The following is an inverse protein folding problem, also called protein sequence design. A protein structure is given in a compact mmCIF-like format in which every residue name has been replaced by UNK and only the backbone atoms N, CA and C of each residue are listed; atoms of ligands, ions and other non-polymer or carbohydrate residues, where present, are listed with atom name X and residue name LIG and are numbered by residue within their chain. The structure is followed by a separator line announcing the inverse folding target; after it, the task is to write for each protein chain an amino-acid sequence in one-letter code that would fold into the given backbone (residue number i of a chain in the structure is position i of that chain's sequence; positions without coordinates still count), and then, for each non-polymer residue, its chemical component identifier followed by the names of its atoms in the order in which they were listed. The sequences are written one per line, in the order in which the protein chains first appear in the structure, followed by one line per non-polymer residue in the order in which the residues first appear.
data_IF_929744190010
#
_entry.id   IF_929744190010
#
_cell.length_a   1.000
_cell.length_b   1.000
_cell.length_c   1.000
_cell.angle_alpha   90.00
_cell.angle_beta   90.00
_cell.angle_gamma   90.00
#
_symmetry.space_group_name_H-M   'P 1'
#
loop_
_entity.id
_entity.type
_entity.pdbx_description
1 polymer ?
#
# COMPACT_ATOMS: atom_id res chain seq x y z
N UNK A 1 13.22 10.25 10.54
CA UNK A 1 14.27 9.31 8.63
C UNK A 1 14.90 10.54 8.43
N UNK A 2 15.67 10.47 7.91
CA UNK A 2 17.03 11.35 7.08
C UNK A 2 17.02 10.62 5.41
N UNK A 3 16.82 11.55 3.95
CA UNK A 3 17.15 11.04 3.12
C UNK A 3 18.12 11.55 2.03
N UNK A 4 18.79 10.66 1.69
CA UNK A 4 19.14 11.15 0.30
C UNK A 4 18.92 10.31 -0.59
N UNK A 5 19.14 11.11 -1.48
CA UNK A 5 18.53 10.44 -3.02
C UNK A 5 19.29 10.43 -4.30
N UNK A 6 19.03 10.00 -5.04
CA UNK A 6 19.10 10.34 -6.65
C UNK A 6 18.08 10.41 -7.47
N UNK A 7 17.54 11.71 -8.31
CA UNK A 7 16.37 11.46 -9.04
C UNK A 7 16.88 11.45 -10.80
N UNK A 8 16.05 10.97 -11.04
CA UNK A 8 16.23 10.96 -12.75
C UNK A 8 15.04 12.00 -13.32
N UNK A 9 15.72 12.85 -13.84
CA UNK A 9 15.00 14.05 -14.93
C UNK A 9 14.56 13.62 -16.37
N UNK A 10 13.71 14.65 -16.39
CA UNK A 10 12.90 14.16 -17.74
C UNK A 10 14.10 14.39 -19.08
N UNK A 11 14.98 14.94 -19.27
CA UNK A 11 16.10 15.53 -19.61
C UNK A 11 17.19 13.80 -19.48
N UNK A 12 17.18 13.22 -18.91
CA UNK A 12 17.75 11.88 -18.56
C UNK A 12 18.94 12.37 -17.50
N UNK A 13 19.10 13.06 -17.11
CA UNK A 13 20.17 13.84 -16.00
C UNK A 13 20.15 13.35 -14.66
N UNK A 14 21.15 13.38 -13.81
CA UNK A 14 21.20 13.26 -12.34
C UNK A 14 20.88 14.58 -11.39
N UNK A 15 20.09 14.25 -10.81
CA UNK A 15 20.22 15.28 -9.31
C UNK A 15 20.09 14.38 -8.34
N UNK A 16 21.63 14.63 -7.20
CA UNK A 16 21.33 14.61 -5.88
C UNK A 16 21.06 15.09 -4.76
N UNK A 17 20.13 14.80 -3.90
CA UNK A 17 19.44 15.22 -3.07
C UNK A 17 19.46 15.31 -1.57
N UNK A 18 19.13 15.60 -0.13
CA UNK A 18 18.97 15.25 0.85
C UNK A 18 17.68 16.00 1.56
N UNK A 19 16.83 15.42 2.22
CA UNK A 19 16.13 15.97 3.02
C UNK A 19 15.30 15.04 4.25
N UNK A 20 14.41 15.28 4.91
CA UNK A 20 13.88 14.70 6.15
C UNK A 20 12.51 13.86 5.69
N UNK A 21 12.00 14.66 4.43
CA UNK A 21 10.67 14.53 3.91
C UNK A 21 10.33 14.11 2.40
N UNK A 22 10.89 12.80 2.42
CA UNK A 22 11.08 12.62 0.99
C UNK A 22 10.26 12.49 -0.30
N UNK A 23 8.75 12.46 0.62
CA UNK A 23 7.41 12.54 -0.03
C UNK A 23 7.32 13.55 -0.45
N UNK A 24 7.04 14.95 0.24
CA UNK A 24 6.85 16.21 0.07
C UNK A 24 8.23 16.91 -0.56
N UNK A 25 9.06 16.47 -0.43
CA UNK A 25 10.47 17.12 -1.45
C UNK A 25 10.59 16.39 -3.06
N UNK A 26 10.07 15.18 -3.18
CA UNK A 26 9.29 14.63 -4.52
C UNK A 26 8.12 15.57 -4.98
N UNK A 27 6.97 16.03 -4.48
CA UNK A 27 5.97 16.83 -4.67
C UNK A 27 6.77 18.06 -4.93
N UNK A 28 7.60 18.74 -4.57
CA UNK A 28 7.87 19.95 -4.48
C UNK A 28 9.27 20.08 -5.88
N UNK A 29 9.77 19.15 -6.09
CA UNK A 29 10.41 18.83 -7.36
C UNK A 29 9.26 18.95 -8.91
N UNK A 30 8.51 18.14 -8.83
CA UNK A 30 7.61 17.72 -10.09
C UNK A 30 6.49 18.92 -9.76
N UNK A 31 6.60 19.56 -9.08
CA UNK A 31 6.01 21.18 -9.37
C UNK A 31 6.67 22.44 -9.49
N UNK A 32 7.84 22.06 -9.75
CA UNK A 32 8.77 23.14 -10.25
C UNK A 32 9.63 24.07 -8.71
N UNK A 33 8.82 24.16 -7.91
CA UNK A 33 9.28 24.46 -6.58
C UNK A 33 9.97 23.64 -5.72
N UNK A 34 10.68 22.88 -6.51
CA UNK A 34 11.91 22.22 -5.81
C UNK A 34 13.37 23.04 -6.09
N UNK A 35 14.68 22.13 -5.90
CA UNK A 35 15.99 22.52 -6.42
C UNK A 35 15.85 23.28 -7.68
N UNK A 36 16.75 24.55 -7.64
CA UNK A 36 17.14 25.13 -8.95
C UNK A 36 17.29 24.17 -10.15
N UNK A 37 18.20 23.61 -9.72
CA UNK A 37 18.51 22.42 -11.08
C UNK A 37 17.06 21.62 -11.23
N UNK A 38 16.02 21.42 -10.79
CA UNK A 38 14.93 20.42 -11.25
C UNK A 38 14.29 20.94 -11.74
N UNK A 39 14.17 22.35 -11.59
CA UNK A 39 13.38 22.90 -12.42
C UNK A 39 13.16 22.97 -13.65
N UNK A 40 12.22 23.20 -14.30
CA UNK A 40 12.05 22.95 -15.94
C UNK A 40 12.13 21.65 -16.55
N UNK A 41 12.89 20.52 -15.69
CA UNK A 41 13.53 19.42 -15.70
C UNK A 41 12.62 18.15 -15.64
N UNK A 42 11.49 18.35 -14.89
CA UNK A 42 10.41 17.10 -14.65
C UNK A 42 9.52 16.74 -15.48
N UNK A 43 8.52 15.98 -15.42
CA UNK A 43 8.94 15.16 -14.11
C UNK A 43 9.98 14.16 -13.94
N UNK A 44 9.97 14.40 -12.46
CA UNK A 44 11.58 13.49 -11.72
C UNK A 44 10.91 12.46 -11.72
N UNK A 45 11.44 11.03 -11.65
CA UNK A 45 11.67 10.13 -11.45
C UNK A 45 12.69 9.63 -9.64
N UNK A 46 12.30 8.91 -8.95
CA UNK A 46 12.98 8.59 -7.69
C UNK A 46 14.44 7.21 -8.46
N UNK A 47 15.51 7.13 -8.55
CA UNK A 47 16.07 6.46 -8.65
C UNK A 47 17.00 5.27 -7.51
N UNK A 48 17.29 6.72 -6.70
CA UNK A 48 17.57 5.70 -5.84
C UNK A 48 17.31 6.67 -4.60
N UNK A 49 17.37 5.83 -3.43
CA UNK A 49 17.32 6.35 -1.82
C UNK A 49 17.69 5.71 -0.58
N UNK A 50 18.40 6.47 0.19
CA UNK A 50 19.08 5.80 1.58
C UNK A 50 18.76 6.72 2.63
N UNK A 51 18.01 5.86 3.82
CA UNK A 51 17.80 6.18 5.09
C UNK A 51 18.87 6.79 6.14
N UNK A 52 19.26 7.27 6.66
CA UNK A 52 19.83 7.95 7.87
C UNK A 52 19.42 8.58 8.99
N UNK A 53 20.03 8.05 10.29
CA UNK A 53 19.47 8.62 11.30
C UNK A 53 19.98 9.95 11.69
N UNK A 54 21.24 10.68 11.22
CA UNK A 54 21.14 11.93 11.01
C UNK A 54 21.09 12.81 10.31
N UNK A 55 20.89 14.21 10.54
CA UNK A 55 20.91 15.02 9.13
C UNK A 55 22.83 15.18 8.96
N UNK A 56 23.39 15.20 9.80
CA UNK A 56 24.91 15.15 9.41
C UNK A 56 25.44 14.06 8.81
N UNK A 57 24.62 12.60 8.64
CA UNK A 57 25.00 11.19 8.06
C UNK A 57 24.41 11.77 6.68
N UNK A 58 23.28 12.10 6.09
CA UNK A 58 22.70 12.43 5.12
C UNK A 58 23.47 12.98 4.24
N UNK A 59 23.74 14.74 4.97
CA UNK A 59 24.66 15.67 4.52
C UNK A 59 25.87 15.44 4.12
N UNK A 60 26.61 14.21 4.85
CA UNK A 60 27.80 13.68 4.21
C UNK A 60 27.98 13.13 3.39
N UNK A 61 26.83 12.03 3.70
CA UNK A 61 26.61 10.81 2.23
C UNK A 61 26.24 11.92 0.93
N UNK A 62 25.39 12.74 1.03
CA UNK A 62 24.96 13.16 -0.13
C UNK A 62 26.47 14.37 -0.76
N UNK A 63 27.09 14.93 -0.09
CA UNK A 63 28.22 15.64 -0.97
C UNK A 63 29.29 13.89 -0.89
N UNK A 64 28.99 12.67 -0.81
CA UNK A 64 30.47 11.95 -1.40
C UNK A 64 29.54 11.41 -2.79
N UNK A 65 28.14 11.46 -2.75
CA UNK A 65 27.71 10.91 -4.20
C UNK A 65 27.60 12.47 -5.04
N UNK A 66 28.13 13.43 -4.98
CA UNK A 66 28.38 14.48 -5.57
C UNK A 66 29.56 14.95 -6.41
N UNK A 67 30.30 14.05 -6.00
CA UNK A 67 31.47 13.72 -6.30
C UNK A 67 31.76 12.44 -7.22
N UNK A 68 31.21 11.48 -7.27
CA UNK A 68 30.80 10.25 -8.10
C UNK A 68 30.71 11.27 -9.29
N UNK A 69 31.31 9.93 -10.69
CA UNK A 69 30.68 10.24 -11.64
C UNK A 69 29.73 9.45 -12.36
N UNK A 70 29.58 10.05 -13.39
CA UNK A 70 27.67 9.60 -13.70
C UNK A 70 27.64 8.14 -13.70
N UNK A 71 28.76 7.31 -14.13
CA UNK A 71 28.80 6.06 -14.79
C UNK A 71 28.86 5.16 -12.74
N UNK A 72 29.59 6.30 -11.96
CA UNK A 72 29.27 5.71 -10.34
C UNK A 72 27.90 5.58 -10.07
N UNK A 73 27.44 6.99 -10.38
CA UNK A 73 26.22 7.12 -9.69
C UNK A 73 25.07 6.08 -10.86
N UNK A 74 25.36 5.91 -11.26
CA UNK A 74 24.35 4.92 -12.24
C UNK A 74 24.72 3.14 -11.27
N UNK A 75 25.71 2.92 -11.29
CA UNK A 75 26.11 2.07 -10.00
C UNK A 75 25.26 1.58 -8.61
N UNK A 76 25.39 3.04 -8.52
CA UNK A 76 24.92 3.30 -6.82
C UNK A 76 23.19 3.11 -7.00
N UNK A 77 22.59 3.04 -8.37
CA UNK A 77 21.00 3.15 -8.76
C UNK A 77 20.91 1.18 -8.70
N UNK A 78 21.83 0.60 -9.73
CA UNK A 78 21.61 -0.69 -9.94
C UNK A 78 21.86 -1.25 -8.90
N UNK A 79 22.66 -1.12 -7.82
CA UNK A 79 22.78 -1.37 -6.84
C UNK A 79 21.65 -1.91 -5.89
N UNK A 80 20.85 -1.07 -5.84
CA UNK A 80 19.19 -1.18 -5.15
C UNK A 80 18.27 -1.84 -6.08
N UNK A 81 18.74 -2.05 -7.33
CA UNK A 81 17.93 -3.04 -8.22
C UNK A 81 17.30 -4.51 -7.90
N UNK A 82 16.44 -5.13 -7.69
CA UNK A 82 16.09 -6.31 -7.54
C UNK A 82 15.57 -7.07 -8.86
N UNK A 83 16.51 -7.53 -9.67
CA UNK A 83 16.14 -8.07 -11.14
C UNK A 83 15.30 -9.39 -10.70
N UNK A 84 13.91 -9.39 -11.04
CA UNK A 84 13.14 -10.77 -10.83
C UNK A 84 12.47 -10.29 -9.28
N UNK A 85 12.65 -9.39 -9.05
CA UNK A 85 11.39 -9.18 -7.75
C UNK A 85 10.72 -8.38 -7.68
N UNK A 86 9.92 -7.86 -7.13
CA UNK A 86 7.90 -6.82 -7.21
C UNK A 86 8.80 -6.17 -6.68
N UNK A 87 8.14 -4.72 -7.77
CA UNK A 87 8.40 -3.46 -8.05
C UNK A 87 7.06 -2.86 -7.68
N UNK A 88 7.23 -1.68 -6.86
CA UNK A 88 5.68 -0.69 -6.40
C UNK A 88 6.51 0.80 -7.29
N UNK A 89 4.96 1.33 -7.98
CA UNK A 89 5.16 3.17 -7.93
C UNK A 89 5.33 3.48 -6.67
N UNK A 90 6.43 4.40 -6.68
CA UNK A 90 6.41 5.67 -5.61
C UNK A 90 5.54 6.49 -5.78
N UNK A 91 4.93 7.01 -5.06
CA UNK A 91 4.20 8.43 -5.07
C UNK A 91 5.04 9.73 -4.68
N UNK A 92 4.43 11.01 -5.05
CA UNK A 92 5.00 12.41 -4.03
C UNK A 92 3.71 12.67 -3.08
N UNK A 93 3.57 13.49 -2.62
CA UNK A 93 3.03 13.94 -1.58
C UNK A 93 1.45 14.61 -2.60
N UNK A 94 1.54 14.92 -3.93
CA UNK A 94 0.53 14.76 -4.49
C UNK A 94 -0.41 14.03 -5.32
N UNK A 95 0.73 12.57 -4.68
CA UNK A 95 -0.13 11.21 -5.58
C UNK A 95 0.34 10.97 -6.51
N UNK A 96 1.48 11.83 -7.31
CA UNK A 96 1.54 11.78 -8.93
C UNK A 96 2.78 10.38 -8.76
N UNK A 97 2.83 9.32 -9.86
CA UNK A 97 3.83 8.65 -9.81
C UNK A 97 5.40 9.20 -9.99
N UNK A 98 6.21 8.65 -9.23
CA UNK A 98 7.59 9.34 -8.95
C UNK A 98 8.37 8.45 -9.59
N UNK A 99 8.34 7.39 -10.03
CA UNK A 99 9.02 5.98 -9.93
C UNK A 99 8.73 4.73 -9.58
N UNK A 100 9.80 3.61 -9.80
CA UNK A 100 9.06 2.29 -9.44
C UNK A 100 10.31 2.51 -8.64
N UNK A 101 10.28 1.21 -7.05
CA UNK A 101 11.29 0.80 -6.54
C UNK A 101 11.43 -0.68 -6.17
N UNK A 102 12.12 -1.56 -5.77
CA UNK A 102 11.90 -3.03 -5.50
C UNK A 102 10.66 -2.52 -4.32
N UNK A 103 9.65 -3.90 -3.98
CA UNK A 103 8.73 -3.49 -2.32
C UNK A 103 9.42 -3.39 -1.47
N UNK A 104 11.00 -4.31 -1.23
CA UNK A 104 11.52 -4.46 -0.11
C UNK A 104 12.34 -3.20 -0.13
N UNK A 105 12.80 -2.18 -0.79
CA UNK A 105 12.98 -0.88 -0.47
C UNK A 105 11.80 -0.21 -0.30
N UNK A 106 10.87 -0.19 -0.78
CA UNK A 106 9.80 0.85 -0.46
C UNK A 106 9.42 0.68 1.01
N UNK A 107 8.91 -0.77 1.72
CA UNK A 107 8.30 -0.82 2.93
C UNK A 107 9.62 -0.31 3.67
N UNK A 108 11.08 -0.75 3.84
CA UNK A 108 12.01 -0.45 4.46
C UNK A 108 12.60 1.02 4.68
N UNK A 109 12.24 1.62 3.27
CA UNK A 109 13.03 3.22 3.40
C UNK A 109 10.87 3.92 3.81
N UNK A 110 10.11 3.20 4.01
CA UNK A 110 8.74 4.21 3.72
C UNK A 110 8.34 5.04 2.70
N UNK A 111 8.60 4.64 2.04
CA UNK A 111 7.89 5.30 0.44
C UNK A 111 6.70 4.95 0.46
N UNK A 112 6.02 6.25 -0.20
CA UNK A 112 4.73 6.50 -0.40
C UNK A 112 4.16 5.61 -1.36
N UNK A 113 3.57 4.43 -0.85
CA UNK A 113 3.00 3.34 -2.20
C UNK A 113 1.10 3.40 -2.25
N UNK A 114 1.20 2.39 -3.18
CA UNK A 114 -0.91 2.89 -3.06
C UNK A 114 -0.90 1.08 -2.96
N UNK A 115 -2.10 0.58 -2.30
CA UNK A 115 -2.93 -0.46 -2.12
C UNK A 115 -4.06 -0.16 -2.04
N UNK A 116 -4.91 -1.64 -2.62
CA UNK A 116 -6.32 -2.12 -3.05
C UNK A 116 -6.91 -2.62 -1.97
N UNK A 117 -7.95 -2.04 -1.61
CA UNK A 117 -8.58 -3.60 -0.64
C UNK A 117 -10.39 -4.16 -1.11
N UNK A 118 -10.82 -4.86 -1.34
CA UNK A 118 -11.65 -5.67 -1.51
C UNK A 118 -13.11 -5.73 -0.52
N UNK A 119 -13.79 -5.03 -0.07
CA UNK A 119 -15.12 -5.43 0.49
C UNK A 119 -15.90 -6.31 -0.16
N UNK A 120 -16.17 -7.12 -0.35
CA UNK A 120 -16.61 -8.38 -0.74
C UNK A 120 -18.21 -8.81 -0.11
N UNK A 121 -19.17 -7.72 -0.06
CA UNK A 121 -20.61 -7.84 0.40
C UNK A 121 -21.39 -9.20 0.09
N UNK A 122 -22.08 -9.98 0.46
CA UNK A 122 -23.19 -10.96 0.23
C UNK A 122 -24.44 -10.66 0.91
N UNK A 123 -25.56 -9.64 0.40
CA UNK A 123 -26.55 -9.26 1.85
C UNK A 123 -25.90 -8.89 2.70
N UNK A 124 -26.11 -9.09 3.56
CA UNK A 124 -25.78 -8.65 5.23
C UNK A 124 -24.25 -9.30 5.22
N UNK A 125 -23.73 -10.31 4.67
CA UNK A 125 -22.37 -11.05 4.84
C UNK A 125 -21.24 -10.28 4.78
N UNK A 126 -20.08 -9.74 5.57
CA UNK A 126 -18.52 -9.39 4.82
C UNK A 126 -18.11 -10.90 4.69
N UNK A 127 -17.66 -11.25 3.12
CA UNK A 127 -16.90 -12.42 2.60
C UNK A 127 -14.91 -12.04 3.26
N UNK A 128 -14.87 -12.57 4.10
CA UNK A 128 -13.26 -12.38 4.67
C UNK A 128 -12.35 -13.78 4.18
N UNK A 129 -10.66 -13.27 4.06
CA UNK A 129 -10.13 -14.34 3.66
C UNK A 129 -9.76 -14.40 4.97
N UNK A 130 -8.85 -16.03 5.65
CA UNK A 130 -7.71 -16.28 6.10
C UNK A 130 -6.60 -16.37 5.92
N UNK A 131 -5.40 -16.05 6.11
CA UNK A 131 -4.50 -16.17 5.54
C UNK A 131 -3.74 -16.76 5.37
N UNK A 132 -2.98 -17.54 4.33
CA UNK A 132 -1.51 -18.90 5.30
C UNK A 132 -1.07 -18.53 5.95
N UNK A 133 -0.76 -19.78 7.23
CA UNK A 133 0.20 -19.71 8.09
C UNK A 133 1.43 -19.75 8.10
N UNK A 134 1.93 -19.74 6.54
CA UNK A 134 3.33 -19.21 6.11
C UNK A 134 3.69 -18.06 5.55
N UNK A 135 2.38 -16.69 5.29
CA UNK A 135 2.79 -16.27 5.30
C UNK A 135 3.84 -15.08 6.44
N UNK A 136 4.87 -14.56 5.73
CA UNK A 136 6.00 -13.64 6.29
C UNK A 136 5.23 -12.32 7.29
N UNK A 137 3.74 -11.89 6.93
CA UNK A 137 3.40 -11.00 7.99
C UNK A 137 1.55 -11.33 7.81
N UNK A 138 1.26 -11.45 9.23
CA UNK A 138 -0.33 -11.49 9.33
C UNK A 138 -0.23 -13.26 9.61
N UNK A 139 0.15 -13.91 9.43
CA UNK A 139 0.15 -15.87 9.47
C UNK A 139 -0.99 -16.16 10.06
N UNK A 140 -1.90 -16.63 9.35
CA UNK A 140 -3.57 -17.56 9.75
C UNK A 140 -4.37 -15.99 10.60
N UNK A 141 -4.11 -14.82 10.35
CA UNK A 141 -5.08 -13.93 10.80
C UNK A 141 -5.95 -13.61 9.82
N UNK A 142 -7.30 -12.85 9.69
CA UNK A 142 -7.87 -13.01 8.90
C UNK A 142 -8.09 -11.41 7.95
N UNK A 143 -8.06 -11.15 6.96
CA UNK A 143 -8.03 -10.08 6.65
C UNK A 143 -9.87 -9.50 5.39
N UNK A 144 -9.26 -8.56 4.62
CA UNK A 144 -10.58 -8.90 3.91
C UNK A 144 -10.63 -9.23 2.49
N UNK A 145 -11.38 -9.69 1.64
CA UNK A 145 -11.95 -10.54 0.74
C UNK A 145 -10.93 -10.87 -0.30
N UNK A 146 -10.33 -9.54 -0.59
CA UNK A 146 -8.66 -9.33 -1.40
C UNK A 146 -7.62 -7.96 -1.36
N UNK A 147 -6.58 -8.09 -0.81
CA UNK A 147 -5.85 -7.03 -0.21
C UNK A 147 -4.41 -7.16 -1.20
N UNK A 148 -3.80 -6.29 -1.66
CA UNK A 148 -2.91 -5.99 -2.52
C UNK A 148 -1.96 -4.33 -2.75
N UNK A 149 -0.59 -4.89 -3.40
CA UNK A 149 -0.70 -3.08 -4.11
C UNK A 149 -1.05 -2.87 -5.38
N UNK A 150 -0.57 -1.96 -5.97
CA UNK A 150 -0.92 -1.47 -7.04
C UNK A 150 0.24 -1.36 -7.97
N UNK A 151 0.68 -2.49 -8.87
CA UNK A 151 1.53 -2.49 -9.72
C UNK A 151 2.10 -1.06 -10.41
N UNK A 152 3.28 -0.98 -10.89
CA UNK A 152 3.93 -0.17 -11.78
C UNK A 152 3.04 -0.26 -13.21
N UNK A 153 2.25 1.26 -13.30
CA UNK A 153 1.20 1.29 -14.61
C UNK A 153 -0.02 0.77 -14.64
N UNK A 154 -0.36 0.12 -13.11
CA UNK A 154 -1.58 -0.76 -13.05
C UNK A 154 -2.73 0.98 -12.29
N UNK A 155 -3.87 0.90 -12.93
CA UNK A 155 -4.48 1.62 -11.89
C UNK A 155 -5.41 0.64 -10.74
N UNK A 156 -5.69 1.36 -9.76
CA UNK A 156 -6.38 0.62 -8.20
C UNK A 156 -7.75 -0.18 -8.70
N UNK A 157 -7.99 0.29 -9.79
CA UNK A 157 -9.39 -0.82 -10.20
C UNK A 157 -9.24 -1.90 -10.91
N UNK A 158 -8.25 -2.14 -11.75
CA UNK A 158 -7.38 -2.87 -12.25
C UNK A 158 -6.50 -3.86 -11.15
N UNK A 159 -6.18 -3.37 -10.62
CA UNK A 159 -5.06 -3.89 -9.09
C UNK A 159 -6.32 -4.94 -8.35
N UNK A 160 -7.41 -4.46 -7.96
CA UNK A 160 -8.54 -4.77 -7.35
C UNK A 160 -8.61 -6.40 -7.89
N UNK A 161 -9.46 -5.97 -8.96
CA UNK A 161 -9.63 -7.22 -10.18
C UNK A 161 -8.33 -8.07 -9.95
N UNK A 162 -7.08 -8.00 -10.13
CA UNK A 162 -6.18 -8.87 -10.14
C UNK A 162 -5.96 -9.52 -8.60
N UNK A 163 -6.19 -8.75 -7.65
CA UNK A 163 -6.00 -9.50 -6.53
C UNK A 163 -7.17 -10.33 -6.19
N UNK A 164 -8.40 -9.64 -6.65
CA UNK A 164 -9.44 -10.75 -6.43
C UNK A 164 -9.30 -11.84 -6.74
N UNK A 165 -9.01 -12.18 -8.40
CA UNK A 165 -8.57 -13.49 -8.87
C UNK A 165 -7.35 -14.21 -8.19
N UNK A 166 -6.24 -13.33 -8.06
CA UNK A 166 -5.34 -14.08 -7.25
C UNK A 166 -5.35 -14.57 -5.74
N UNK A 167 -5.73 -14.12 -4.80
CA UNK A 167 -6.09 -14.05 -3.51
C UNK A 167 -7.45 -15.05 -3.73
N UNK A 168 -8.37 -14.91 -3.62
CA UNK A 168 -10.16 -15.12 -3.54
C UNK A 168 -10.18 -15.78 -4.55
N UNK A 169 -9.74 -16.58 -6.20
CA UNK A 169 -10.08 -16.87 -6.97
C UNK A 169 -11.44 -16.41 -8.07
N UNK A 170 -11.83 -15.23 -7.75
CA UNK A 170 -13.18 -14.68 -8.60
C UNK A 170 -12.34 -13.68 -9.52
N UNK A 171 -13.35 -13.61 -10.05
CA UNK A 171 -13.64 -12.52 -11.64
C UNK A 171 -14.46 -11.81 -10.82
N UNK A 172 -14.15 -10.49 -11.18
CA UNK A 172 -14.63 -9.66 -10.87
C UNK A 172 -14.23 -8.54 -12.11
N UNK A 173 -15.60 -7.77 -12.61
CA UNK A 173 -15.15 -6.72 -13.50
C UNK A 173 -15.20 -5.61 -13.13
N UNK A 174 -14.34 -4.41 -13.75
CA UNK A 174 -14.52 -2.98 -13.12
C UNK A 174 -16.03 -2.33 -12.92
N UNK A 175 -17.07 -2.97 -13.97
CA UNK A 175 -18.40 -2.13 -13.64
C UNK A 175 -19.02 -2.77 -12.54
N UNK A 176 -18.91 -3.65 -11.88
CA UNK A 176 -19.67 -3.94 -10.69
C UNK A 176 -18.75 -3.65 -9.74
N UNK A 177 -17.43 -2.73 -9.69
CA UNK A 177 -17.01 -2.61 -8.41
C UNK A 177 -17.60 -0.84 -7.86
N UNK A 178 -17.95 -0.21 -6.78
CA UNK A 178 -18.48 0.62 -6.62
C UNK A 178 -16.88 1.45 -5.23
N UNK A 179 -16.24 2.22 -5.69
CA UNK A 179 -15.35 3.05 -5.49
C UNK A 179 -16.15 3.66 -3.82
N UNK A 180 -15.35 3.25 -2.71
CA UNK A 180 -15.79 3.60 -1.11
C UNK A 180 -14.83 4.87 -0.99
N UNK A 181 -13.81 5.47 -2.12
CA UNK A 181 -12.72 6.29 -1.50
C UNK A 181 -11.23 5.63 -1.48
N UNK A 182 -10.39 6.84 -0.39
CA UNK A 182 -9.41 6.13 -0.49
C UNK A 182 -8.81 6.89 0.56
N UNK A 183 -8.27 6.02 1.68
CA UNK A 183 -7.59 6.62 2.99
C UNK A 183 -5.84 6.65 3.49
N UNK A 184 -5.31 7.44 3.84
CA UNK A 184 -4.37 7.91 3.85
C UNK A 184 -3.66 6.53 5.20
N UNK A 185 -3.04 5.48 5.19
CA UNK A 185 -2.51 5.24 6.13
C UNK A 185 -0.71 5.05 6.73
N UNK A 186 -0.58 5.00 7.72
CA UNK A 186 0.78 5.21 8.46
C UNK A 186 0.90 4.30 9.28
N UNK A 187 1.68 3.15 9.15
CA UNK A 187 1.88 2.10 10.17
C UNK A 187 3.15 2.12 10.85
N UNK A 188 4.00 2.27 12.32
CA UNK A 188 5.17 2.27 12.88
C UNK A 188 5.71 1.08 12.74
N UNK A 189 6.74 1.10 12.14
CA UNK A 189 7.57 -0.39 12.21
C UNK A 189 8.76 0.40 13.40
N UNK A 190 9.78 -0.91 13.34
CA UNK A 190 10.71 -0.87 14.69
C UNK A 190 11.75 0.47 13.76
N UNK A 191 11.91 0.03 12.69
CA UNK A 191 13.23 0.78 11.53
C UNK A 191 12.45 2.15 10.85
N UNK A 192 10.97 2.20 11.26
CA UNK A 192 10.15 3.34 10.14
C UNK A 192 9.48 3.78 10.29
N UNK A 193 8.32 3.69 9.00
CA UNK A 193 6.70 3.30 9.39
C UNK A 193 6.55 2.62 7.57
N UNK A 194 5.55 2.05 7.71
CA UNK A 194 4.98 1.95 6.15
C UNK A 194 3.64 2.92 5.85
N UNK A 195 3.90 3.58 4.53
CA UNK A 195 3.42 4.46 4.34
C UNK A 195 2.77 4.42 2.72
N UNK A 196 0.92 4.56 3.20
CA UNK A 196 0.35 3.62 2.06
C UNK A 196 -0.95 4.61 1.89
N UNK A 197 -1.69 4.80 0.45
CA UNK A 197 -2.90 4.95 0.01
C UNK A 197 -3.80 3.72 -0.27
N UNK A 198 -4.58 3.74 1.07
CA UNK A 198 -6.00 2.07 0.64
C UNK A 198 -6.92 2.71 0.05
N UNK A 199 -6.94 2.28 -1.44
CA UNK A 199 -7.95 2.58 -2.10
C UNK A 199 -9.28 1.21 -1.60
N UNK A 200 -10.29 1.82 -1.58
CA UNK A 200 -11.12 0.91 -1.36
C UNK A 200 -12.18 0.76 -2.39
N UNK A 201 -12.83 -0.76 -2.57
CA UNK A 201 -13.67 -0.99 -3.25
C UNK A 201 -14.68 -2.08 -2.72
N UNK A 202 -15.95 -1.56 -2.68
CA UNK A 202 -17.31 -2.36 -2.43
C UNK A 202 -17.37 -3.38 -4.17
N UNK A 203 -18.00 -4.60 -3.39
CA UNK A 203 -18.57 -5.78 -4.55
C UNK A 203 -19.88 -6.16 -3.86
N UNK A 204 -20.88 -6.23 -4.39
CA UNK A 204 -21.94 -6.34 -4.05
C UNK A 204 -22.44 -7.97 -4.45
N UNK A 205 -22.90 -8.98 -3.71
CA UNK A 205 -23.62 -10.03 -4.90
C UNK A 205 -24.13 -10.94 -4.21
N UNK A 206 -25.23 -10.91 -4.50
CA UNK A 206 -27.19 -11.58 -4.59
C UNK A 206 -26.41 -13.29 -3.86
N UNK A 207 -25.64 -13.49 -4.25
CA UNK A 207 -25.56 -15.22 -4.05
C UNK A 207 -23.58 -15.62 -3.18
N UNK A 208 -23.27 -16.30 -2.75
CA UNK A 208 -21.69 -16.93 -2.53
C UNK A 208 -21.28 -17.06 -3.66
N UNK A 209 -19.83 -16.31 -4.05
CA UNK A 209 -19.12 -16.91 -5.04
C UNK A 209 -18.13 -17.88 -5.37
N UNK A 210 -18.13 -18.34 -6.05
CA UNK A 210 -17.23 -19.64 -5.97
C UNK A 210 -16.17 -19.42 -5.99
N UNK A 211 -15.53 -19.24 -4.85
CA UNK A 211 -13.79 -18.90 -4.35
C UNK A 211 -13.04 -19.99 -5.13
N UNK A 212 -11.72 -19.90 -5.33
CA UNK A 212 -10.68 -20.90 -5.61
C UNK A 212 -9.54 -19.94 -4.88
N UNK A 213 -9.49 -19.67 -4.09
CA UNK A 213 -8.51 -19.61 -3.52
C UNK A 213 -7.04 -19.74 -3.86
N UNK A 214 -6.22 -18.40 -3.65
CA UNK A 214 -4.85 -18.92 -4.55
C UNK A 214 -4.03 -19.20 -3.11
N UNK A 215 -2.63 -19.82 -3.70
CA UNK A 215 -1.96 -20.50 -2.47
C UNK A 215 -1.92 -19.86 -1.07
N UNK A 216 -1.71 -18.42 -0.48
CA UNK A 216 -1.46 -17.44 -0.02
C UNK A 216 -2.99 -17.37 0.79
N UNK A 217 -4.31 -18.02 0.63
CA UNK A 217 -5.06 -17.78 1.26
C UNK A 217 -5.31 -19.36 1.96
N UNK A 218 -5.79 -19.23 3.10
CA UNK A 218 -5.95 -20.66 3.88
C UNK A 218 -7.39 -21.15 4.06
N UNK A 219 -8.27 -20.07 3.72
CA UNK A 219 -9.93 -20.33 3.61
C UNK A 219 -10.82 -18.95 3.45
N UNK A 220 -12.01 -18.87 3.22
CA UNK A 220 -12.38 -17.42 2.96
C UNK A 220 -13.87 -18.07 3.98
N UNK A 221 -13.94 -16.65 4.35
CA UNK A 221 -15.29 -17.34 5.69
C UNK A 221 -16.29 -15.92 5.74
N UNK A 222 -17.57 -16.21 5.99
CA UNK A 222 -18.74 -15.00 5.70
C UNK A 222 -18.58 -14.37 7.13
N UNK A 223 -18.66 -13.55 7.52
CA UNK A 223 -19.13 -12.97 8.54
C UNK A 223 -20.19 -11.52 8.23
N UNK A 224 -20.83 -11.67 9.90
CA UNK A 224 -22.36 -11.22 9.37
C UNK A 224 -21.35 -9.49 9.68
N UNK A 225 -22.48 -8.39 8.76
CA UNK A 225 -21.24 -7.22 8.86
C UNK A 225 -21.71 -6.20 9.96
N UNK A 226 -22.90 -6.49 10.99
CA UNK A 226 -22.97 -5.92 11.80
C UNK A 226 -22.03 -6.65 13.07
N UNK A 227 -21.83 -8.25 12.96
CA UNK A 227 -20.60 -8.45 13.91
C UNK A 227 -19.00 -7.88 13.59
N UNK A 228 -18.85 -7.89 12.14
CA UNK A 228 -18.13 -7.12 12.14
C UNK A 228 -18.06 -5.21 12.49
N UNK A 229 -19.07 -4.80 12.15
CA UNK A 229 -18.76 -3.04 12.72
C UNK A 229 -18.87 -3.73 14.59
N UNK A 230 -19.45 -4.83 15.01
CA UNK A 230 -18.82 -4.57 16.30
C UNK A 230 -17.45 -4.90 16.57
N UNK A 231 -17.00 -5.85 15.89
CA UNK A 231 -15.60 -6.40 16.38
C UNK A 231 -14.37 -4.96 16.04
N UNK A 232 -14.85 -4.18 15.19
CA UNK A 232 -14.31 -2.95 14.64
C UNK A 232 -13.86 -1.77 15.88
N UNK A 233 -15.34 -1.70 16.63
CA UNK A 233 -15.58 -0.91 17.10
C UNK A 233 -14.67 -1.26 18.48
N UNK A 234 -15.29 -2.54 19.00
CA UNK A 234 -14.55 -2.98 20.32
C UNK A 234 -12.94 -3.26 20.29
N UNK A 235 -12.62 -3.85 18.88
CA UNK A 235 -10.98 -3.52 18.71
C UNK A 235 -10.10 -1.94 19.00
N UNK A 236 -11.39 -0.96 18.50
CA UNK A 236 -10.55 0.31 18.38
C UNK A 236 -10.60 0.81 19.71
N UNK A 237 -11.89 0.28 20.89
CA UNK A 237 -11.82 0.57 21.96
C UNK A 237 -10.35 -0.12 23.01
N UNK A 238 -9.45 -1.10 22.61
CA UNK A 238 -9.31 -1.81 22.98
C UNK A 238 -9.48 -3.17 24.17
N UNK A 239 -10.84 -3.94 23.62
CA UNK A 239 -11.66 -4.33 24.20
C UNK A 239 -10.46 -6.06 24.16
N UNK A 240 -11.08 -6.61 24.85
CA UNK A 240 -10.81 -8.43 24.12
C UNK A 240 -11.79 -8.98 24.04
N UNK A 241 -11.68 -9.90 23.39
CA UNK A 241 -13.17 -10.63 23.10
C UNK A 241 -12.93 -11.45 21.42
N UNK A 242 -13.89 -11.67 20.67
CA UNK A 242 -14.10 -11.94 19.79
C UNK A 242 -15.03 -11.37 18.60
N UNK A 243 -15.46 -12.23 17.44
CA UNK A 243 -16.34 -11.71 16.85
C UNK A 243 -16.82 -13.48 16.28
N UNK A 244 -18.36 -13.44 15.94
CA UNK A 244 -19.16 -14.64 15.10
C UNK A 244 -19.37 -15.06 14.37
N UNK A 245 -18.31 -15.84 13.48
CA UNK A 245 -18.47 -15.94 12.24
C UNK A 245 -19.86 -16.90 11.88
N UNK A 246 -20.73 -16.48 10.76
CA UNK A 246 -21.76 -17.13 10.36
C UNK A 246 -21.75 -18.61 10.34
N UNK A 247 -20.40 -19.14 9.86
CA UNK A 247 -20.14 -20.96 10.14
C UNK A 247 -20.43 -21.00 12.05
N UNK A 248 -20.82 -19.79 12.81
CA UNK A 248 -20.73 -20.62 14.11
C UNK A 248 -19.51 -20.68 14.47
N UNK A 249 -18.24 -20.36 14.25
CA UNK A 249 -16.78 -19.81 14.75
C UNK A 249 -16.74 -18.49 15.34
N UNK A 250 -16.45 -18.72 16.87
CA UNK A 250 -15.79 -17.28 17.50
C UNK A 250 -14.21 -17.52 17.35
N UNK A 251 -13.95 -16.32 17.02
CA UNK A 251 -12.61 -15.82 16.61
C UNK A 251 -12.47 -14.56 17.45
N UNK A 252 -11.05 -14.44 17.75
CA UNK A 252 -10.57 -13.41 18.74
C UNK A 252 -10.54 -12.05 17.91
N UNK A 253 -10.34 -10.65 18.50
CA UNK A 253 -10.46 -9.80 17.68
C UNK A 253 -8.95 -9.13 17.52
N UNK A 254 -7.59 -9.73 18.06
CA UNK A 254 -6.72 -9.95 17.41
C UNK A 254 -5.87 -10.99 16.67
N UNK A 255 -7.07 -11.66 16.43
CA UNK A 255 -6.89 -12.77 14.49
C UNK A 255 -7.16 -11.98 13.69
N UNK A 256 -7.07 -10.05 13.87
CA UNK A 256 -7.55 -10.05 12.07
C UNK A 256 -6.55 -8.54 11.97
N UNK A 257 -6.25 -8.27 10.64
CA UNK A 257 -5.64 -7.51 10.13
C UNK A 257 -6.32 -6.33 9.64
N UNK A 258 -7.76 -6.62 9.23
CA UNK A 258 -7.93 -5.68 8.29
C UNK A 258 -8.99 -4.87 9.35
N UNK A 259 -8.64 -4.25 10.65
CA UNK A 259 -9.69 -3.79 11.57
C UNK A 259 -9.08 -2.55 10.95
N UNK A 260 -9.45 -1.28 9.60
CA UNK A 260 -9.43 -0.05 9.45
C UNK A 260 -10.11 0.99 9.66
N UNK A 261 -10.37 1.45 10.66
CA UNK A 261 -11.45 2.10 10.87
C UNK A 261 -11.67 3.37 9.94
N UNK A 262 -10.55 4.14 9.58
CA UNK A 262 -11.16 5.41 8.49
C UNK A 262 -11.36 4.67 7.59
N UNK A 263 -10.99 3.47 6.91
CA UNK A 263 -11.54 2.80 5.69
C UNK A 263 -13.03 2.27 5.86
N UNK A 264 -13.54 1.81 6.85
CA UNK A 264 -14.57 1.61 7.33
C UNK A 264 -15.55 2.64 7.38
N UNK A 265 -15.28 3.61 7.77
CA UNK A 265 -16.01 4.61 7.86
C UNK A 265 -16.49 5.35 6.62
N UNK A 266 -15.42 5.18 4.95
CA UNK A 266 -16.22 5.45 3.96
C UNK A 266 -16.49 4.50 3.01
N UNK A 267 -16.43 2.78 4.16
CA UNK A 267 -17.11 2.35 2.90
C UNK A 267 -18.98 2.14 3.71
N UNK A 268 -18.87 2.43 5.38
CA UNK A 268 -20.40 2.72 6.02
C UNK A 268 -20.67 3.55 5.12
N UNK A 269 -20.41 5.20 5.11
CA UNK A 269 -20.74 6.11 3.97
C UNK A 269 -21.08 6.12 2.35
N UNK A 270 -20.80 4.77 2.07
CA UNK A 270 -20.90 4.17 1.00
C UNK A 270 -22.38 3.28 0.89
N UNK A 271 -22.60 2.36 1.25
CA UNK A 271 -23.53 1.95 1.96
C UNK A 271 -24.69 1.78 2.33
N UNK A 272 -24.84 3.24 3.26
CA UNK A 272 -25.53 4.08 3.67
C UNK A 272 -26.29 4.91 2.47
N UNK A 273 -25.61 5.43 1.43
CA UNK A 273 -26.16 5.92 0.53
C UNK A 273 -26.29 5.08 -0.95
N UNK A 274 -26.02 3.85 -0.84
CA UNK A 274 -26.76 3.00 -1.72
C UNK A 274 -27.52 1.88 -1.47
N UNK A 275 -28.02 2.35 0.06
CA UNK A 275 -28.92 1.48 0.99
C UNK A 275 -30.62 1.42 0.63
#
# INVERSE_FOLDING_TARGET
MNYVYILRCADGTLYTGWTNDLTRRLAAHNSGRGAKYTRGRGPVTLAFSEVFGTQREAMGYEASIKKLTLQQKQGLIAAQDEPGGEYLTVYDAALRPCGERPRSVVHRQGLLHMVTHLWLLEGDRLWLQQRAADRPLYPGLFDLAATGHIDPGETPVQAVCREAREEAGIEVRPEQLLSAGAVSQRYPRPDGFDDEIAHAFVLRTQSPPVFRPGPEVARMAPLALDEYARGEAAFRRGESGGVRFSIGETVALDAFCCWHAEEWALVQALLSANG
#
